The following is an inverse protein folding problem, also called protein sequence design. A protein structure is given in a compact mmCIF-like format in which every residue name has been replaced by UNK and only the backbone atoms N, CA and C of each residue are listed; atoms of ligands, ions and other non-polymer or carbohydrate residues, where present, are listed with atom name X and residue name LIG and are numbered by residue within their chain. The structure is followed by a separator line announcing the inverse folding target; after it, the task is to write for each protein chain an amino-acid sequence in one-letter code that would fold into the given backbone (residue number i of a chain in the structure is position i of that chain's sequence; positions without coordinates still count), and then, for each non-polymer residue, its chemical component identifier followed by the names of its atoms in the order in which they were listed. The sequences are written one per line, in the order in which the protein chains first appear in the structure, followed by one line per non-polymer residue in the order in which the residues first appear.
data_IF_837637513774
#
_entry.id   IF_837637513774
#
_cell.length_a   1.000
_cell.length_b   1.000
_cell.length_c   1.000
_cell.angle_alpha   90.00
_cell.angle_beta   90.00
_cell.angle_gamma   90.00
#
_symmetry.space_group_name_H-M   'P 1'
#
loop_
_entity.id
_entity.type
_entity.pdbx_description
1 polymer ?
#
# COMPACT_ATOMS: atom_id res chain seq x y z
N UNK A 1 -43.96 22.35 -4.86
CA UNK A 1 -42.48 21.78 -5.80
C UNK A 1 -42.61 20.39 -5.80
N UNK A 2 -42.71 20.02 -7.37
CA UNK A 2 -42.13 18.77 -7.72
C UNK A 2 -40.60 18.52 -7.29
N UNK A 3 -40.22 17.26 -6.46
CA UNK A 3 -39.29 17.03 -6.38
C UNK A 3 -38.63 16.48 -7.58
N UNK A 4 -37.30 17.10 -8.05
CA UNK A 4 -37.41 16.28 -9.31
C UNK A 4 -36.23 14.95 -8.73
N UNK A 5 -36.90 13.32 -9.02
CA UNK A 5 -36.62 12.23 -8.88
C UNK A 5 -34.90 12.10 -9.61
N UNK A 6 -34.26 12.20 -8.75
CA UNK A 6 -32.75 12.19 -9.41
C UNK A 6 -32.49 10.42 -9.17
N UNK A 7 -32.34 9.50 -10.03
CA UNK A 7 -32.10 8.40 -10.00
C UNK A 7 -31.02 8.32 -8.85
N UNK A 8 -31.44 7.60 -7.78
CA UNK A 8 -30.49 6.76 -6.90
C UNK A 8 -29.14 6.50 -7.28
N UNK A 9 -29.17 6.24 -8.84
CA UNK A 9 -27.71 5.81 -9.63
C UNK A 9 -27.07 7.08 -9.89
N UNK A 10 -27.30 8.26 -9.71
CA UNK A 10 -26.83 9.48 -10.07
C UNK A 10 -25.50 9.95 -9.18
N UNK A 11 -24.31 9.17 -9.74
CA UNK A 11 -22.98 9.72 -8.68
C UNK A 11 -22.95 11.17 -8.76
N UNK A 12 -22.52 11.62 -7.42
CA UNK A 12 -21.75 12.80 -7.32
C UNK A 12 -20.59 13.30 -7.96
N UNK A 13 -20.60 13.71 -8.03
CA UNK A 13 -18.65 14.50 -8.81
C UNK A 13 -18.07 14.64 -7.65
N UNK A 14 -17.86 14.88 -6.47
CA UNK A 14 -17.67 14.92 -5.23
C UNK A 14 -16.99 13.08 -5.22
N UNK A 15 -17.81 12.18 -5.23
CA UNK A 15 -17.31 11.37 -4.68
C UNK A 15 -16.58 10.43 -5.82
N UNK A 16 -17.10 10.74 -6.91
CA UNK A 16 -16.04 10.10 -8.63
C UNK A 16 -15.01 10.87 -8.43
N UNK A 17 -14.90 12.47 -7.74
CA UNK A 17 -13.56 12.49 -7.51
C UNK A 17 -12.40 11.41 -6.55
N UNK A 18 -13.15 11.52 -5.32
CA UNK A 18 -12.48 10.47 -4.54
C UNK A 18 -11.18 9.57 -5.06
N UNK A 19 -11.80 8.29 -5.59
CA UNK A 19 -11.15 7.45 -6.33
C UNK A 19 -10.71 7.57 -8.19
N UNK A 20 -10.46 8.93 -7.99
CA UNK A 20 -10.23 9.27 -9.56
C UNK A 20 -8.85 9.09 -9.73
N UNK A 21 -7.75 9.05 -8.71
CA UNK A 21 -6.33 9.35 -8.47
C UNK A 21 -6.42 7.50 -9.38
N UNK A 22 -6.93 6.28 -8.94
CA UNK A 22 -6.63 4.90 -8.74
C UNK A 22 -7.32 4.67 -10.28
N UNK A 23 -8.68 5.56 -10.38
CA UNK A 23 -9.26 5.28 -11.60
C UNK A 23 -8.57 5.14 -13.22
N UNK A 24 -8.17 6.59 -13.18
CA UNK A 24 -6.93 6.84 -13.88
C UNK A 24 -5.43 6.43 -14.23
N UNK A 25 -5.13 6.01 -12.92
CA UNK A 25 -3.72 4.69 -13.18
C UNK A 25 -3.72 3.46 -13.65
N UNK A 26 -5.57 3.06 -13.04
CA UNK A 26 -5.86 1.63 -13.76
C UNK A 26 -6.66 1.50 -15.33
N UNK A 27 -7.00 2.56 -15.64
CA UNK A 27 -7.23 2.85 -16.63
C UNK A 27 -6.51 2.88 -17.75
N UNK A 28 -5.22 3.30 -17.61
CA UNK A 28 -3.96 3.39 -18.44
C UNK A 28 -3.56 2.24 -18.09
N UNK A 29 -3.82 1.18 -17.10
CA UNK A 29 -2.64 -0.03 -16.93
C UNK A 29 -3.69 -1.54 -17.63
N UNK A 30 -4.93 -0.77 -18.19
CA UNK A 30 -5.78 -1.80 -18.21
C UNK A 30 -6.90 -2.43 -16.72
N UNK A 31 -6.67 -2.24 -16.11
CA UNK A 31 -6.79 -3.03 -14.66
C UNK A 31 -8.00 -2.33 -14.27
N UNK A 32 -8.83 -1.74 -15.07
CA UNK A 32 -9.96 -0.18 -14.38
C UNK A 32 -11.10 -1.75 -13.97
N UNK A 33 -11.72 -1.75 -13.64
CA UNK A 33 -12.60 -2.12 -12.37
C UNK A 33 -14.22 -1.72 -13.26
N UNK A 34 -14.31 -0.20 -13.36
CA UNK A 34 -15.19 0.28 -13.55
C UNK A 34 -15.37 1.15 -14.16
N UNK A 35 -15.93 1.65 -15.58
CA UNK A 35 -16.42 2.25 -16.18
C UNK A 35 -17.23 3.34 -16.12
N UNK A 36 -16.55 5.04 -14.77
CA UNK A 36 -17.39 6.09 -14.86
C UNK A 36 -17.52 7.01 -15.67
N UNK A 37 -17.79 7.47 -16.35
CA UNK A 37 -18.23 8.14 -17.50
C UNK A 37 -19.78 9.50 -16.94
N UNK A 38 -20.07 10.63 -16.67
CA UNK A 38 -20.62 11.44 -16.92
C UNK A 38 -21.44 11.69 -16.12
N UNK A 39 -21.32 11.34 -14.46
CA UNK A 39 -22.02 10.86 -13.31
C UNK A 39 -22.75 9.27 -13.34
N UNK A 40 -22.52 8.84 -14.14
CA UNK A 40 -22.96 7.11 -14.13
C UNK A 40 -21.46 6.12 -14.65
N UNK A 41 -22.11 5.32 -13.81
CA UNK A 41 -20.72 4.28 -13.47
C UNK A 41 -21.35 2.87 -14.48
N UNK A 42 -20.68 2.32 -14.89
CA UNK A 42 -21.31 0.66 -15.50
C UNK A 42 -20.24 -0.25 -15.62
N UNK A 43 -20.17 -1.52 -16.04
CA UNK A 43 -19.19 -2.49 -16.38
C UNK A 43 -18.38 -1.89 -17.51
N UNK A 44 -17.27 -2.84 -17.19
CA UNK A 44 -15.95 -2.32 -18.64
C UNK A 44 -16.35 -2.82 -19.99
N UNK A 45 -16.36 -2.08 -20.82
CA UNK A 45 -16.77 -1.67 -21.99
C UNK A 45 -15.90 -2.85 -23.15
N UNK A 46 -16.56 -3.38 -23.85
CA UNK A 46 -15.89 -4.07 -24.58
C UNK A 46 -14.40 -3.11 -25.43
N UNK A 47 -14.07 -2.63 -26.10
CA UNK A 47 -13.25 -1.61 -25.69
C UNK A 47 -11.99 -2.06 -25.12
N UNK A 48 -12.13 -1.42 -23.71
CA UNK A 48 -12.00 -1.63 -22.66
C UNK A 48 -11.43 -2.85 -22.12
N UNK A 49 -12.16 -3.93 -22.38
CA UNK A 49 -11.65 -5.40 -22.03
C UNK A 49 -10.38 -6.16 -23.47
N UNK A 50 -10.69 -5.26 -24.40
CA UNK A 50 -9.87 -5.49 -25.60
C UNK A 50 -8.39 -5.15 -25.40
N UNK A 51 -8.63 -3.98 -24.77
CA UNK A 51 -7.30 -3.10 -24.46
C UNK A 51 -6.35 -3.94 -23.35
N UNK A 52 -7.11 -4.47 -22.52
CA UNK A 52 -6.38 -5.57 -21.33
C UNK A 52 -6.11 -6.90 -22.19
N UNK A 53 -6.79 -7.44 -23.40
CA UNK A 53 -5.87 -8.61 -23.93
C UNK A 53 -4.83 -7.75 -24.41
N UNK A 54 -4.85 -6.72 -24.95
CA UNK A 54 -3.80 -6.19 -25.77
C UNK A 54 -2.54 -6.03 -24.58
N UNK A 55 -2.76 -5.20 -23.60
CA UNK A 55 -1.70 -5.33 -22.36
C UNK A 55 -1.32 -6.59 -22.49
N UNK A 56 -1.80 -7.46 -22.12
CA UNK A 56 -1.42 -8.85 -21.60
C UNK A 56 -0.50 -9.50 -22.28
N UNK A 57 -0.59 -9.76 -24.23
CA UNK A 57 -0.21 -10.32 -24.96
C UNK A 57 1.25 -9.35 -25.37
N UNK A 58 1.00 -7.98 -24.78
CA UNK A 58 2.24 -7.26 -24.73
C UNK A 58 3.24 -7.39 -24.07
N UNK A 59 2.65 -7.75 -23.18
CA UNK A 59 3.39 -7.96 -21.63
C UNK A 59 3.96 -9.55 -21.74
N UNK A 60 3.34 -10.48 -22.31
CA UNK A 60 3.45 -11.56 -22.41
C UNK A 60 5.01 -11.64 -23.74
N UNK A 61 4.76 -11.22 -24.37
CA UNK A 61 6.16 -10.88 -25.26
C UNK A 61 7.17 -10.17 -24.57
N UNK A 62 6.98 -8.97 -23.64
CA UNK A 62 8.35 -8.63 -23.20
C UNK A 62 8.51 -9.56 -21.99
N UNK A 63 7.88 -10.31 -21.20
CA UNK A 63 8.29 -11.71 -20.19
C UNK A 63 9.16 -12.35 -21.10
N UNK A 64 8.51 -12.86 -22.47
CA UNK A 64 9.70 -14.11 -23.58
C UNK A 64 10.95 -13.18 -23.57
N UNK A 65 10.88 -11.93 -23.98
CA UNK A 65 12.28 -11.29 -23.71
C UNK A 65 13.33 -11.27 -22.97
N UNK A 66 12.36 -11.39 -21.79
CA UNK A 66 13.27 -11.33 -20.36
C UNK A 66 13.80 -12.81 -20.45
N UNK A 67 13.23 -13.73 -20.59
CA UNK A 67 13.68 -15.22 -20.62
C UNK A 67 14.89 -15.27 -21.66
N UNK A 68 15.17 -14.85 -22.66
CA UNK A 68 16.24 -14.91 -24.13
C UNK A 68 16.92 -14.05 -23.65
N UNK A 69 17.12 -12.90 -23.29
CA UNK A 69 18.42 -12.21 -23.42
C UNK A 69 18.49 -12.15 -21.29
N UNK A 70 17.91 -12.06 -20.77
CA UNK A 70 18.36 -12.50 -19.03
C UNK A 70 18.80 -14.33 -18.77
N UNK A 71 17.27 -14.70 -18.47
CA UNK A 71 17.64 -16.16 -18.54
C UNK A 71 18.83 -16.90 -18.58
N UNK A 72 18.84 -16.80 -19.94
CA UNK A 72 19.91 -17.18 -20.90
C UNK A 72 21.45 -17.50 -20.21
N UNK A 73 21.54 -16.12 -19.35
CA UNK A 73 23.01 -15.88 -19.06
C UNK A 73 23.22 -16.71 -17.30
N UNK A 74 22.29 -17.31 -17.14
CA UNK A 74 21.98 -18.26 -16.09
C UNK A 74 21.91 -19.82 -16.32
N UNK A 75 22.49 -20.02 -17.26
CA UNK A 75 22.31 -21.33 -17.34
C UNK A 75 23.49 -22.48 -17.85
N UNK A 76 25.21 -21.85 -16.91
CA UNK A 76 25.59 -22.42 -16.16
C UNK A 76 25.73 -22.80 -15.27
N UNK A 77 24.64 -22.25 -14.82
CA UNK A 77 24.24 -22.53 -13.01
C UNK A 77 22.94 -22.75 -12.80
N UNK A 78 22.21 -23.73 -13.34
CA UNK A 78 20.71 -24.33 -13.25
C UNK A 78 20.19 -24.74 -12.03
N UNK A 79 20.40 -24.08 -11.22
CA UNK A 79 19.84 -24.08 -9.30
C UNK A 79 19.39 -22.47 -9.91
N UNK A 80 20.64 -21.51 -10.25
CA UNK A 80 19.66 -19.97 -10.54
C UNK A 80 19.12 -19.79 -11.57
N UNK A 81 19.06 -20.70 -12.42
CA UNK A 81 18.14 -20.47 -13.61
C UNK A 81 17.03 -20.75 -13.29
N UNK A 82 17.21 -22.38 -12.44
CA UNK A 82 15.00 -22.44 -12.20
C UNK A 82 14.70 -21.45 -11.52
N UNK A 83 15.29 -21.13 -10.20
CA UNK A 83 15.41 -20.16 -9.64
C UNK A 83 14.33 -18.90 -10.35
N UNK A 84 15.26 -18.46 -11.16
CA UNK A 84 14.72 -17.18 -11.86
C UNK A 84 13.23 -17.12 -12.50
N UNK A 85 13.57 -18.10 -13.42
CA UNK A 85 12.63 -18.81 -13.91
C UNK A 85 11.20 -19.21 -13.34
N UNK A 86 11.30 -19.69 -11.83
CA UNK A 86 10.32 -20.13 -11.01
C UNK A 86 9.66 -18.33 -10.71
N UNK A 87 10.74 -17.59 -10.38
CA UNK A 87 9.70 -16.25 -10.27
C UNK A 87 9.21 -15.48 -11.11
N UNK A 88 9.74 -15.54 -12.19
CA UNK A 88 9.48 -14.89 -13.94
C UNK A 88 7.90 -15.63 -13.97
N UNK A 89 7.49 -16.65 -13.87
CA UNK A 89 6.51 -17.23 -14.09
C UNK A 89 5.82 -17.30 -12.98
N UNK A 90 5.62 -16.73 -11.37
CA UNK A 90 5.14 -16.62 -10.17
C UNK A 90 4.66 -14.90 -10.72
N UNK A 91 5.79 -14.16 -11.17
CA UNK A 91 5.43 -12.73 -11.52
C UNK A 91 4.19 -12.55 -12.84
N UNK A 92 4.67 -13.48 -13.79
CA UNK A 92 3.79 -13.66 -14.93
C UNK A 92 2.23 -14.16 -14.65
N UNK A 93 2.32 -15.20 -13.90
CA UNK A 93 1.06 -16.07 -13.65
C UNK A 93 -0.01 -15.28 -12.67
N UNK A 94 0.43 -14.01 -11.34
CA UNK A 94 0.15 -13.33 -10.67
C UNK A 94 -0.63 -12.19 -11.39
N UNK A 95 0.04 -11.46 -12.04
CA UNK A 95 -0.36 -10.14 -12.95
C UNK A 95 -1.20 -11.20 -13.87
N UNK A 96 -1.33 -11.62 -14.61
CA UNK A 96 -2.28 -12.44 -15.31
C UNK A 96 -3.90 -12.78 -14.57
N UNK A 97 -3.78 -13.36 -13.20
CA UNK A 97 -4.31 -14.07 -12.56
C UNK A 97 -5.22 -12.68 -12.06
N UNK A 98 -4.41 -11.23 -11.86
CA UNK A 98 -4.89 -10.24 -11.30
C UNK A 98 -5.70 -9.74 -11.97
N UNK A 99 -5.12 -8.82 -13.30
CA UNK A 99 -6.07 -8.24 -14.44
C UNK A 99 -7.12 -8.80 -14.89
N UNK A 100 -6.65 -10.65 -14.83
CA UNK A 100 -8.38 -11.15 -15.41
C UNK A 100 -9.50 -11.25 -14.42
N UNK A 101 -9.27 -11.53 -13.27
CA UNK A 101 -9.78 -11.35 -12.38
C UNK A 101 -10.71 -9.64 -12.23
N UNK A 102 -9.83 -9.43 -12.13
CA UNK A 102 -10.47 -7.33 -11.96
C UNK A 102 -10.99 -6.78 -13.25
N UNK A 103 -10.97 -7.32 -14.26
CA UNK A 103 -11.55 -7.00 -15.66
C UNK A 103 -12.57 -7.75 -16.14
N UNK A 104 -12.68 -9.00 -16.09
CA UNK A 104 -13.25 -9.34 -16.61
C UNK A 104 -14.46 -10.69 -15.89
N UNK A 105 -14.17 -10.46 -14.17
CA UNK A 105 -15.16 -11.46 -13.00
C UNK A 105 -15.76 -10.00 -12.39
N UNK A 106 -16.87 -10.38 -11.84
CA UNK A 106 -17.67 -9.74 -10.97
C UNK A 106 -18.13 -8.21 -10.93
N UNK A 107 -18.27 -7.92 -13.09
CA UNK A 107 -18.75 -6.67 -13.43
C UNK A 107 -19.75 -6.01 -12.33
N UNK A 108 -21.11 -6.54 -12.50
CA UNK A 108 -22.08 -5.96 -12.23
C UNK A 108 -22.03 -6.12 -10.50
N UNK A 109 -21.18 -6.78 -9.93
CA UNK A 109 -20.96 -6.18 -8.37
C UNK A 109 -20.37 -5.24 -8.14
N UNK A 110 -18.74 -5.02 -9.12
CA UNK A 110 -18.21 -4.31 -9.00
C UNK A 110 -19.05 -2.40 -9.36
N UNK A 111 -19.66 -3.13 -9.82
CA UNK A 111 -21.00 -1.56 -10.42
C UNK A 111 -21.69 -0.99 -9.59
N UNK A 112 -22.40 -2.12 -8.61
CA UNK A 112 -23.28 -2.33 -7.44
C UNK A 112 -22.45 -1.70 -6.15
N UNK A 113 -21.65 -2.01 -6.03
CA UNK A 113 -20.44 -2.03 -4.81
C UNK A 113 -20.14 -0.39 -5.03
N UNK A 114 -19.95 -0.37 -6.10
CA UNK A 114 -19.64 1.91 -6.21
C UNK A 114 -20.51 2.51 -5.90
N UNK A 115 -21.36 2.37 -6.19
CA UNK A 115 -23.01 3.13 -6.09
C UNK A 115 -23.22 2.92 -4.71
N UNK A 116 -23.40 1.89 -3.87
CA UNK A 116 -23.53 1.22 -2.43
C UNK A 116 -22.14 2.40 -1.88
N UNK A 117 -20.87 2.45 -1.68
CA UNK A 117 -20.55 2.92 -1.20
C UNK A 117 -20.73 4.71 -0.99
N UNK A 118 -21.33 5.39 -2.23
CA UNK A 118 -22.14 6.56 -2.40
C UNK A 118 -23.46 6.88 -1.12
N UNK A 119 -24.00 5.83 -1.35
CA UNK A 119 -24.64 5.02 -0.71
C UNK A 119 -25.16 5.67 1.20
N UNK A 120 -24.07 5.28 1.58
CA UNK A 120 -23.34 5.20 2.60
C UNK A 120 -23.00 6.87 3.06
N UNK A 121 -22.11 7.53 2.23
CA UNK A 121 -22.09 8.43 2.40
C UNK A 121 -23.35 9.78 2.19
N UNK A 122 -24.18 9.28 1.72
CA UNK A 122 -25.60 10.03 1.83
C UNK A 122 -26.14 9.71 3.11
N UNK A 123 -26.41 8.63 3.39
CA UNK A 123 -27.35 7.75 4.14
C UNK A 123 -26.08 8.89 6.11
N UNK A 124 -24.45 9.00 6.06
CA UNK A 124 -24.23 9.13 7.00
C UNK A 124 -24.53 11.14 6.66
N UNK A 125 -24.96 12.02 5.91
CA UNK A 125 -25.12 13.13 5.61
C UNK A 125 -23.29 13.62 5.32
N UNK A 126 -22.65 13.03 4.42
CA UNK A 126 -20.93 13.59 4.62
C UNK A 126 -20.78 13.72 2.88
N UNK A 127 -21.78 12.94 2.26
CA UNK A 127 -21.41 13.42 0.86
C UNK A 127 -20.91 14.42 0.56
N UNK A 128 -20.85 15.74 0.82
CA UNK A 128 -20.74 17.11 0.51
C UNK A 128 -19.52 17.64 1.31
N UNK A 129 -19.11 16.61 2.37
CA UNK A 129 -18.04 16.95 3.12
C UNK A 129 -16.52 17.25 2.51
N UNK A 130 -16.53 18.56 2.70
CA UNK A 130 -15.20 18.66 1.66
C UNK A 130 -14.03 18.13 2.60
N UNK A 131 -13.71 18.34 3.96
CA UNK A 131 -12.86 17.86 4.68
C UNK A 131 -12.69 16.35 4.33
N UNK A 132 -13.59 15.60 4.86
CA UNK A 132 -13.62 14.12 4.72
C UNK A 132 -13.01 13.65 3.31
N UNK A 133 -13.70 14.57 2.25
CA UNK A 133 -13.37 14.03 0.58
C UNK A 133 -11.84 14.51 0.08
N UNK A 134 -11.67 15.66 1.05
CA UNK A 134 -10.11 15.79 0.38
C UNK A 134 -9.40 15.31 1.10
N UNK A 135 -9.88 14.87 2.15
CA UNK A 135 -8.63 14.23 2.75
C UNK A 135 -8.44 12.54 2.44
N UNK A 136 -9.54 12.26 1.86
CA UNK A 136 -9.32 10.77 1.58
C UNK A 136 -8.32 10.63 -0.17
N UNK A 137 -9.03 11.59 -0.79
CA UNK A 137 -8.65 12.29 -2.53
C UNK A 137 -6.71 12.76 -2.20
N UNK A 138 -6.60 13.37 -1.00
CA UNK A 138 -5.21 13.84 -1.05
C UNK A 138 -4.51 11.94 -0.63
N UNK A 139 -4.97 11.07 0.29
CA UNK A 139 -4.42 10.00 0.58
C UNK A 139 -4.42 9.04 -0.65
N UNK A 140 -5.16 9.12 -1.41
CA UNK A 140 -5.54 8.09 -2.86
C UNK A 140 -4.19 8.70 -3.62
N UNK A 141 -4.08 10.30 -4.25
CA UNK A 141 -3.42 11.08 -4.80
C UNK A 141 -1.93 10.57 -4.40
N UNK A 142 -1.75 10.91 -3.12
CA UNK A 142 -0.39 10.29 -2.53
C UNK A 142 0.31 8.68 -2.77
N UNK A 143 -0.60 7.80 -2.59
CA UNK A 143 -0.24 6.62 -2.75
C UNK A 143 -0.32 6.55 -4.08
N UNK A 144 -0.85 6.79 -5.22
CA UNK A 144 -0.55 6.64 -6.44
C UNK A 144 0.81 7.55 -7.00
N UNK A 145 1.08 8.65 -6.64
CA UNK A 145 2.01 9.45 -7.01
C UNK A 145 3.23 8.58 -5.90
N UNK A 146 3.22 8.29 -4.58
CA UNK A 146 4.31 7.61 -4.31
C UNK A 146 4.92 6.18 -4.88
N UNK A 147 3.84 5.53 -4.94
CA UNK A 147 4.02 4.57 -5.69
C UNK A 147 5.00 4.19 -6.80
N UNK A 148 4.16 5.23 -8.16
CA UNK A 148 4.52 5.16 -9.07
C UNK A 148 6.22 5.80 -9.31
N UNK A 149 6.23 6.75 -8.07
CA UNK A 149 7.62 7.74 -7.59
C UNK A 149 8.82 6.63 -7.49
N UNK A 150 8.49 5.96 -6.42
CA UNK A 150 9.22 4.57 -6.12
C UNK A 150 10.25 3.77 -7.15
N UNK A 151 8.50 2.98 -7.74
CA UNK A 151 8.96 2.06 -8.93
C UNK A 151 9.70 2.59 -9.89
N UNK A 152 9.43 3.69 -10.69
CA UNK A 152 10.13 4.43 -11.44
C UNK A 152 11.75 5.26 -11.37
N UNK A 153 11.77 5.02 -9.90
CA UNK A 153 13.05 5.72 -9.33
C UNK A 153 14.10 4.18 -9.60
N UNK A 154 13.23 3.38 -8.79
CA UNK A 154 14.09 2.24 -8.97
C UNK A 154 14.66 1.72 -10.27
N UNK A 155 13.62 2.03 -11.49
CA UNK A 155 13.98 1.00 -13.20
C UNK A 155 15.00 2.27 -13.16
N UNK A 156 15.03 3.36 -13.73
CA UNK A 156 15.44 4.65 -14.17
C UNK A 156 16.93 4.36 -12.91
N UNK A 157 17.12 4.15 -11.83
CA UNK A 157 18.71 3.77 -11.29
C UNK A 157 19.37 2.22 -11.54
N UNK A 158 18.42 1.73 -12.31
CA UNK A 158 18.60 0.21 -12.65
C UNK A 158 19.21 0.25 -13.99
N UNK A 159 18.53 1.14 -15.06
CA UNK A 159 18.77 1.55 -16.25
C UNK A 159 20.41 2.08 -16.35
N UNK A 160 20.79 2.78 -15.19
CA UNK A 160 21.86 3.52 -15.54
C UNK A 160 23.56 2.30 -15.38
N UNK A 161 23.32 0.72 -14.71
CA UNK A 161 24.15 -0.54 -14.75
C UNK A 161 24.31 -0.65 -16.31
N UNK A 162 23.04 -1.38 -16.91
CA UNK A 162 23.10 -2.22 -17.84
C UNK A 162 21.51 -1.63 -18.80
N UNK A 163 21.67 -0.77 -20.01
CA UNK A 163 20.20 -0.27 -20.51
C UNK A 163 19.00 -1.33 -21.91
N UNK A 164 20.81 -2.38 -21.81
CA UNK A 164 19.97 -3.57 -22.72
C UNK A 164 18.87 -4.33 -21.46
N UNK A 165 19.60 -5.09 -20.72
CA UNK A 165 18.84 -5.40 -19.84
C UNK A 165 17.83 -5.37 -18.99
N UNK A 166 18.21 -3.48 -18.77
CA UNK A 166 16.90 -3.23 -18.03
C UNK A 166 15.53 -2.85 -18.85
N UNK A 167 16.31 -2.84 -20.67
CA UNK A 167 15.10 -2.31 -21.06
C UNK A 167 14.20 -3.64 -21.18
N UNK A 168 14.76 -5.00 -21.25
CA UNK A 168 14.15 -6.03 -21.32
C UNK A 168 12.82 -6.35 -20.00
N UNK A 169 13.70 -5.29 -18.80
CA UNK A 169 12.55 -5.51 -17.80
C UNK A 169 11.32 -4.83 -17.82
N UNK A 170 11.14 -3.74 -18.86
CA UNK A 170 9.60 -3.04 -18.59
C UNK A 170 8.55 -4.04 -18.42
N UNK A 171 8.41 -5.29 -19.09
CA UNK A 171 7.35 -5.48 -19.18
C UNK A 171 7.12 -6.08 -17.63
N UNK A 172 8.20 -6.70 -16.89
CA UNK A 172 8.03 -6.88 -15.44
C UNK A 172 7.51 -5.80 -14.73
N UNK A 173 8.04 -4.65 -15.01
CA UNK A 173 7.90 -3.25 -14.08
C UNK A 173 6.53 -3.13 -14.33
N UNK A 174 5.66 -2.86 -15.46
CA UNK A 174 4.12 -3.07 -15.87
C UNK A 174 3.16 -4.13 -14.59
N UNK A 175 3.92 -5.23 -15.00
CA UNK A 175 3.35 -6.07 -14.06
C UNK A 175 2.88 -5.57 -12.71
N UNK A 176 4.55 -5.59 -12.38
CA UNK A 176 4.80 -5.12 -10.95
C UNK A 176 3.45 -4.08 -10.33
N UNK A 177 3.85 -2.82 -11.13
CA UNK A 177 3.00 -1.52 -11.28
C UNK A 177 1.19 -1.84 -10.95
N UNK A 178 1.05 -2.81 -11.92
CA UNK A 178 -0.34 -2.83 -12.08
C UNK A 178 -1.23 -3.60 -10.77
N UNK A 179 -0.28 -4.89 -10.53
CA UNK A 179 -0.56 -5.50 -9.12
C UNK A 179 -0.45 -4.83 -8.15
N UNK A 180 1.04 -4.12 -7.71
CA UNK A 180 0.64 -2.91 -6.49
C UNK A 180 -0.14 -1.91 -6.12
N UNK A 181 -0.66 -1.24 -7.75
CA UNK A 181 -1.96 -0.38 -7.54
C UNK A 181 -3.07 -1.00 -7.66
N UNK A 182 -3.52 -2.37 -7.44
CA UNK A 182 -4.67 -2.74 -6.97
C UNK A 182 -4.87 -3.24 -6.02
N UNK A 183 -3.42 -3.52 -4.99
CA UNK A 183 -3.58 -3.96 -3.63
C UNK A 183 -3.68 -2.66 -3.20
N UNK A 184 -3.01 -1.41 -3.27
CA UNK A 184 -3.12 -0.50 -2.66
C UNK A 184 -4.37 0.35 -2.54
N UNK A 185 -5.03 0.03 -3.69
CA UNK A 185 -6.25 0.30 -4.47
C UNK A 185 -7.25 -0.43 -3.17
N UNK A 186 -7.55 -1.29 -2.21
CA UNK A 186 -8.05 -2.18 -1.85
C UNK A 186 -7.53 -1.78 -0.37
N UNK A 187 -6.41 -1.29 0.12
CA UNK A 187 -5.78 -0.61 1.04
C UNK A 187 -6.79 0.54 1.20
N UNK A 188 -6.71 1.98 0.30
CA UNK A 188 -7.58 2.84 0.04
C UNK A 188 -9.19 2.81 0.62
N UNK A 189 -9.89 1.71 0.05
CA UNK A 189 -10.85 1.27 -0.07
C UNK A 189 -11.25 1.16 1.46
N UNK A 190 -10.07 0.43 2.22
CA UNK A 190 -10.21 0.01 3.53
C UNK A 190 -10.25 1.39 4.59
N UNK A 191 -9.56 2.29 3.77
CA UNK A 191 -9.28 3.96 5.06
C UNK A 191 -10.70 4.46 4.84
N UNK A 192 -11.26 4.09 3.59
CA UNK A 192 -12.39 4.97 2.98
C UNK A 192 -13.53 4.56 4.45
N UNK A 193 -13.86 2.75 4.55
CA UNK A 193 -15.06 2.68 5.07
C UNK A 193 -14.21 2.84 6.80
N UNK A 194 -12.68 3.26 7.22
CA UNK A 194 -12.54 3.52 8.37
C UNK A 194 -12.51 4.96 8.45
N UNK A 195 -12.56 5.46 8.05
CA UNK A 195 -12.86 7.28 8.05
C UNK A 195 -14.28 6.98 8.47
N UNK A 196 -15.24 6.47 8.10
CA UNK A 196 -16.79 6.19 8.25
C UNK A 196 -17.19 5.65 9.33
N UNK A 197 -16.64 4.62 9.86
CA UNK A 197 -16.78 3.86 11.19
C UNK A 197 -16.09 4.90 12.00
N UNK A 198 -15.31 5.71 12.11
CA UNK A 198 -15.08 6.92 13.31
C UNK A 198 -15.96 7.99 13.01
N UNK A 199 -16.17 8.17 11.96
CA UNK A 199 -17.46 9.71 11.86
C UNK A 199 -19.00 8.55 12.89
N UNK A 200 -19.16 7.79 12.59
CA UNK A 200 -20.26 6.49 13.28
C UNK A 200 -19.90 6.99 14.85
N UNK A 201 -18.80 6.93 15.19
CA UNK A 201 -18.06 6.59 16.37
C UNK A 201 -18.32 8.39 17.25
N UNK A 202 -17.92 9.19 16.54
CA UNK A 202 -17.91 10.48 16.82
C UNK A 202 -19.84 11.00 16.72
N UNK A 203 -20.20 10.66 16.03
CA UNK A 203 -21.67 10.71 16.64
C UNK A 203 -22.24 9.58 17.67
N UNK A 204 -21.70 8.99 17.81
CA UNK A 204 -22.18 8.34 19.10
C UNK A 204 -21.39 8.97 20.60
N UNK A 205 -20.37 9.05 20.07
CA UNK A 205 -19.39 10.22 21.15
C UNK A 205 -20.30 11.39 21.98
N UNK A 206 -20.90 12.26 20.47
CA UNK A 206 -21.40 13.27 20.90
C UNK A 206 -22.91 12.88 21.51
N UNK A 207 -23.78 11.92 21.54
CA UNK A 207 -24.55 11.77 21.80
C UNK A 207 -24.34 11.30 23.39
N UNK A 208 -23.67 10.46 23.81
CA UNK A 208 -23.34 10.41 25.24
C UNK A 208 -22.59 11.42 26.14
N UNK A 209 -21.50 12.32 25.73
CA UNK A 209 -20.69 12.89 26.02
C UNK A 209 -21.48 14.50 25.87
N UNK A 210 -22.34 14.59 25.03
CA UNK A 210 -22.40 16.47 24.52
C UNK A 210 -21.67 16.90 23.87
N UNK A 211 -21.90 18.05 23.47
CA UNK A 211 -21.08 18.91 22.42
C UNK A 211 -20.49 19.95 23.24
N UNK A 212 -20.83 20.28 24.89
CA UNK A 212 -20.53 21.68 25.02
C UNK A 212 -18.84 21.95 25.35
N UNK A 213 -17.88 20.49 25.00
CA UNK A 213 -16.48 20.78 25.07
C UNK A 213 -15.46 21.00 23.89
N UNK A 214 -16.71 21.25 22.81
CA UNK A 214 -16.26 21.64 20.86
C UNK A 214 -15.44 22.68 20.48
N UNK A 215 -14.44 22.99 21.58
CA UNK A 215 -13.93 24.31 20.62
C UNK A 215 -12.69 23.69 19.69
N UNK A 216 -13.46 24.32 18.40
CA UNK A 216 -12.40 24.35 17.13
C UNK A 216 -12.47 26.14 16.69
N UNK A 217 -10.87 26.07 16.89
CA UNK A 217 -10.97 27.86 16.50
C UNK A 217 -10.35 27.85 14.38
N UNK A 218 -10.31 27.07 14.44
CA UNK A 218 -9.94 27.25 12.80
C UNK A 218 -10.09 25.76 12.42
N UNK A 219 -11.30 25.30 11.89
CA UNK A 219 -11.45 23.84 11.02
C UNK A 219 -10.68 24.02 9.52
N UNK A 220 -10.56 25.25 9.04
CA UNK A 220 -10.43 25.09 7.47
C UNK A 220 -8.50 25.19 7.65
N UNK A 221 -7.98 25.02 8.21
CA UNK A 221 -6.77 24.54 8.98
C UNK A 221 -6.20 23.29 9.09
N UNK A 222 -7.66 22.66 9.43
CA UNK A 222 -7.53 20.91 9.55
C UNK A 222 -7.21 19.93 8.53
N UNK A 223 -6.54 19.50 8.28
CA UNK A 223 -6.14 18.53 7.00
C UNK A 223 -6.52 17.17 7.19
N UNK A 224 -6.31 16.45 8.71
CA UNK A 224 -6.40 15.17 8.97
C UNK A 224 -8.03 15.12 9.97
N UNK A 225 -8.99 14.61 9.91
CA UNK A 225 -10.06 13.82 10.40
C UNK A 225 -9.98 13.13 11.38
N UNK A 226 -9.40 14.43 12.71
CA UNK A 226 -8.82 13.58 13.92
C UNK A 226 -10.53 13.63 14.54
N UNK A 227 -10.43 12.44 15.89
CA UNK A 227 -11.55 12.17 16.69
C UNK A 227 -12.47 13.95 17.02
N UNK A 228 -11.59 15.04 17.16
CA UNK A 228 -12.01 16.25 17.97
C UNK A 228 -13.11 16.93 16.72
N UNK A 229 -12.28 16.70 15.55
CA UNK A 229 -12.81 17.75 14.43
C UNK A 229 -13.98 16.57 13.66
N UNK A 230 -14.26 15.50 13.85
CA UNK A 230 -15.22 14.51 13.74
C UNK A 230 -16.46 14.68 14.39
N UNK A 231 -16.18 14.73 15.69
CA UNK A 231 -17.18 15.26 17.01
C UNK A 231 -17.37 16.58 16.68
N UNK A 232 -16.87 17.61 15.55
CA UNK A 232 -17.60 18.73 15.41
C UNK A 232 -18.27 18.42 14.26
N UNK A 233 -17.46 17.92 13.58
CA UNK A 233 -18.60 18.00 11.93
C UNK A 233 -20.08 17.04 12.05
N UNK A 234 -19.87 16.12 12.77
CA UNK A 234 -21.38 15.13 13.52
C UNK A 234 -22.12 16.64 14.13
N UNK A 235 -21.67 16.92 15.05
CA UNK A 235 -22.26 17.85 15.71
C UNK A 235 -23.77 19.61 14.57
N UNK A 236 -22.43 19.49 13.63
CA UNK A 236 -23.52 20.55 12.49
C UNK A 236 -24.16 19.54 11.84
N UNK A 237 -24.34 18.00 11.76
CA UNK A 237 -24.94 17.68 10.60
C UNK A 237 -26.34 16.67 11.35
N UNK A 238 -26.17 16.16 12.26
CA UNK A 238 -26.83 14.98 12.70
C UNK A 238 -27.68 15.93 14.17
N UNK A 239 -28.99 15.16 14.54
CA UNK A 239 -29.41 15.81 15.50
C UNK A 239 -29.24 14.68 16.33
N UNK A 240 -29.00 14.81 17.74
CA UNK A 240 -28.23 13.85 18.95
C UNK A 240 -29.74 13.00 19.48
N UNK A 241 -31.10 13.66 19.34
CA UNK A 241 -32.01 13.26 20.28
C UNK A 241 -32.57 12.36 19.60
N UNK A 242 -32.17 11.77 18.19
CA UNK A 242 -32.62 10.84 17.51
C UNK A 242 -31.42 10.00 16.80
N UNK A 243 -30.81 8.14 17.09
CA UNK A 243 -29.55 8.29 16.56
C UNK A 243 -30.26 7.06 16.32
N UNK A 244 -29.80 6.87 14.50
CA UNK A 244 -29.88 6.04 13.83
C UNK A 244 -28.91 5.09 13.25
N UNK A 245 -27.65 5.45 14.55
CA UNK A 245 -26.68 5.05 14.22
C UNK A 245 -26.59 3.58 14.25
N UNK A 246 -27.24 2.74 14.51
CA UNK A 246 -27.43 1.07 14.50
C UNK A 246 -27.54 0.93 12.79
N UNK A 247 -28.55 1.73 12.14
CA UNK A 247 -28.85 1.55 10.71
C UNK A 247 -27.29 1.91 10.34
N UNK A 248 -26.57 3.12 9.98
CA UNK A 248 -25.80 3.41 9.96
C UNK A 248 -24.50 1.98 10.10
N UNK A 249 -24.25 1.80 10.62
CA UNK A 249 -23.13 0.35 11.70
C UNK A 249 -23.55 -1.16 10.75
N UNK A 250 -24.94 -0.82 10.89
CA UNK A 250 -25.39 -2.16 9.88
C UNK A 250 -25.05 -2.48 8.16
N UNK A 251 -25.26 -0.80 7.62
CA UNK A 251 -24.77 -0.49 6.38
C UNK A 251 -23.38 -0.89 6.29
N UNK A 252 -22.62 -0.37 6.78
CA UNK A 252 -21.13 -0.09 6.75
C UNK A 252 -20.81 -1.46 6.82
N UNK A 253 -21.59 -2.43 7.94
CA UNK A 253 -20.61 -4.00 7.92
C UNK A 253 -21.33 -4.83 6.60
N UNK A 254 -22.32 -4.50 6.38
CA UNK A 254 -22.92 -5.49 5.33
C UNK A 254 -22.29 -5.08 3.85
N UNK A 255 -21.94 -3.68 3.69
CA UNK A 255 -20.57 -3.49 2.31
C UNK A 255 -19.52 -3.82 2.74
N UNK A 256 -18.80 -3.98 3.97
CA UNK A 256 -17.88 -4.03 4.28
C UNK A 256 -17.64 -5.95 3.94
N UNK A 257 -18.61 -6.48 4.73
CA UNK A 257 -18.90 -8.01 4.00
C UNK A 257 -19.13 -8.29 2.48
N UNK A 258 -19.73 -7.54 1.60
CA UNK A 258 -19.81 -7.31 0.20
C UNK A 258 -18.39 -7.19 -0.57
N UNK A 259 -17.53 -6.30 -0.03
CA UNK A 259 -15.93 -5.79 0.17
C UNK A 259 -15.57 -7.24 0.16
N UNK A 260 -15.14 -7.58 1.58
CA UNK A 260 -14.31 -8.74 0.95
C UNK A 260 -14.49 -9.71 0.14
N UNK A 261 -15.94 -9.91 0.30
CA UNK A 261 -16.22 -10.85 -1.04
C UNK A 261 -15.55 -10.51 -2.17
N UNK A 262 -15.68 -9.63 -2.52
CA UNK A 262 -14.66 -8.71 -3.82
C UNK A 262 -13.52 -8.81 -3.87
N UNK A 263 -12.96 -8.54 -3.29
CA UNK A 263 -11.68 -8.64 -2.54
C UNK A 263 -10.49 -9.66 -2.33
N UNK A 264 -11.22 -10.65 -2.05
CA UNK A 264 -10.77 -11.78 -1.11
C UNK A 264 -9.66 -12.62 -1.95
N UNK A 265 -10.23 -12.91 -3.71
CA UNK A 265 -9.01 -12.96 -4.48
C UNK A 265 -7.65 -12.43 -4.56
N UNK A 266 -7.95 -11.07 -4.61
CA UNK A 266 -7.01 -10.14 -5.00
C UNK A 266 -5.45 -9.99 -3.55
N UNK A 267 -6.53 -10.35 -2.23
CA UNK A 267 -6.04 -10.43 -1.23
C UNK A 267 -5.36 -11.83 -0.96
N UNK A 268 -5.99 -12.86 -1.55
CA UNK A 268 -5.61 -14.34 -1.53
C UNK A 268 -3.86 -14.19 -2.58
N UNK A 269 -4.11 -13.69 -3.96
CA UNK A 269 -2.72 -13.43 -4.69
C UNK A 269 -1.81 -12.68 -4.36
N UNK A 270 -2.10 -11.81 -3.09
CA UNK A 270 -1.04 -11.08 -2.81
C UNK A 270 -0.48 -11.51 -1.91
N UNK A 271 -0.86 -12.47 -0.91
CA UNK A 271 -0.50 -13.59 0.19
C UNK A 271 0.60 -14.22 -0.56
N UNK A 272 -0.13 -15.15 -1.55
CA UNK A 272 0.13 -16.05 -1.85
C UNK A 272 1.77 -15.57 -2.55
N UNK A 273 2.00 -14.50 -3.43
CA UNK A 273 2.77 -14.21 -4.27
C UNK A 273 4.25 -13.28 -2.90
N UNK A 274 3.55 -12.87 -1.88
CA UNK A 274 4.45 -12.32 -0.74
C UNK A 274 5.33 -14.00 -0.12
N UNK A 275 4.27 -14.58 0.27
CA UNK A 275 5.13 -15.94 0.83
C UNK A 275 6.36 -16.52 -0.22
N UNK A 276 5.64 -16.83 -1.60
CA UNK A 276 6.26 -17.20 -2.61
C UNK A 276 7.48 -16.55 -3.05
N UNK A 277 7.37 -15.38 -3.10
CA UNK A 277 8.46 -14.21 -3.54
C UNK A 277 9.54 -14.19 -2.50
N UNK A 278 9.31 -14.39 -0.78
CA UNK A 278 10.49 -14.12 -0.13
C UNK A 278 11.36 -15.66 0.32
N UNK A 279 10.22 -16.71 -0.47
CA UNK A 279 10.82 -17.88 -0.48
C UNK A 279 12.52 -18.42 -1.14
N UNK A 280 11.67 -17.67 -2.17
CA UNK A 280 12.34 -17.71 -3.92
C UNK A 280 13.85 -16.57 -3.65
N UNK A 281 13.39 -15.56 -3.13
CA UNK A 281 14.37 -14.60 -2.30
C UNK A 281 15.43 -15.36 -1.73
N UNK A 282 14.79 -15.66 -0.36
CA UNK A 282 16.04 -16.76 0.68
C UNK A 282 16.70 -17.26 0.24
N UNK A 283 16.09 -18.54 -0.99
CA UNK A 283 17.22 -19.63 -1.65
C UNK A 283 17.93 -18.80 -2.70
N UNK A 284 17.65 -17.86 -3.09
CA UNK A 284 18.67 -16.85 -3.73
C UNK A 284 19.79 -16.45 -3.37
N UNK A 285 19.83 -15.84 -2.04
CA UNK A 285 20.45 -15.45 -1.46
C UNK A 285 21.80 -16.79 -0.90
N UNK A 286 20.66 -17.55 -0.44
CA UNK A 286 21.52 -18.79 0.08
C UNK A 286 22.49 -19.39 -1.24
N UNK A 287 21.72 -19.60 -1.95
CA UNK A 287 22.50 -19.99 -3.33
C UNK A 287 24.06 -19.19 -4.12
N UNK A 288 23.39 -18.12 -3.46
CA UNK A 288 24.44 -17.07 -4.66
C UNK A 288 25.41 -17.01 -3.65
N UNK A 289 25.32 -17.09 -1.74
CA UNK A 289 26.75 -17.03 -1.13
C UNK A 289 27.56 -18.25 -1.23
N UNK A 290 26.60 -19.62 -1.53
CA UNK A 290 27.23 -20.93 -1.42
C UNK A 290 28.39 -20.71 -3.02
N UNK A 291 27.85 -20.35 -3.55
CA UNK A 291 28.73 -20.30 -5.37
C UNK A 291 29.73 -19.41 -5.71
N UNK A 292 29.74 -18.46 -4.67
CA UNK A 292 30.24 -17.31 -4.73
C UNK A 292 30.37 -16.45 -6.32
N UNK A 293 28.84 -16.36 -6.47
CA UNK A 293 28.37 -16.36 -7.92
C UNK A 293 28.56 -14.81 -8.13
N UNK A 294 28.70 -13.51 -6.71
CA UNK A 294 29.33 -12.38 -6.98
C UNK A 294 30.50 -11.95 -7.30
N UNK A 295 31.43 -13.01 -6.95
CA UNK A 295 32.88 -12.80 -7.20
C UNK A 295 33.30 -13.38 -8.74
N UNK A 296 32.66 -14.25 -9.27
CA UNK A 296 32.75 -14.78 -10.22
C UNK A 296 31.89 -13.71 -12.00
N UNK A 297 31.02 -13.55 -11.37
CA UNK A 297 30.52 -12.28 -12.34
C UNK A 297 31.39 -10.84 -12.69
N UNK A 298 31.88 -10.32 -11.37
CA UNK A 298 32.40 -9.49 -11.29
C UNK A 298 34.23 -9.57 -11.82
N UNK A 299 34.43 -10.67 -11.83
CA UNK A 299 36.12 -11.27 -12.38
C UNK A 299 35.60 -11.41 -14.26
N UNK A 300 34.77 -11.60 -14.99
CA UNK A 300 33.86 -11.91 -16.34
C UNK A 300 33.99 -10.65 -16.90
N UNK A 301 33.45 -9.94 -15.27
CA UNK A 301 33.13 -8.51 -16.47
C UNK A 301 34.57 -7.79 -16.09
N UNK A 302 35.47 -7.83 -15.52
CA UNK A 302 36.73 -7.02 -15.08
C UNK A 302 37.77 -7.95 -16.31
N UNK A 303 37.64 -9.16 -16.76
CA UNK A 303 38.71 -9.63 -17.74
C UNK A 303 38.04 -8.94 -19.45
N UNK A 304 37.03 -8.16 -19.54
CA UNK A 304 36.37 -7.58 -20.53
C UNK A 304 36.70 -6.31 -21.23
N UNK A 305 37.19 -5.75 -20.03
CA UNK A 305 37.01 -4.16 -20.32
C UNK A 305 38.49 -3.56 -19.54
N UNK A 306 39.31 -3.98 -20.26
CA UNK A 306 40.39 -3.04 -19.80
C UNK A 306 40.25 -1.76 -20.29
N UNK A 307 39.72 -0.81 -20.67
CA UNK A 307 39.57 0.44 -21.01
C UNK A 307 38.16 0.73 -20.90
N UNK A 308 37.95 1.81 -19.82
CA UNK A 308 37.03 2.45 -19.05
C UNK A 308 36.96 3.09 -18.25
N UNK A 309 37.42 4.28 -17.91
CA UNK A 309 37.52 5.60 -16.76
C UNK A 309 35.92 5.85 -16.25
N UNK A 310 34.49 4.73 -16.33
CA UNK A 310 33.73 5.15 -15.77
C UNK A 310 33.47 4.69 -14.35
N UNK A 311 34.66 3.93 -13.75
CA UNK A 311 34.44 3.41 -12.64
C UNK A 311 35.08 4.60 -11.46
N UNK A 312 35.08 5.89 -11.59
CA UNK A 312 35.28 6.77 -10.73
C UNK A 312 33.66 7.38 -9.66
N UNK A 313 32.95 7.14 -10.26
CA UNK A 313 31.17 7.17 -9.63
C UNK A 313 31.11 6.47 -8.74
N UNK A 314 31.37 5.11 -8.85
CA UNK A 314 30.64 3.56 -7.76
C UNK A 314 31.68 3.91 -6.67
N UNK A 315 32.86 4.05 -7.01
CA UNK A 315 33.74 4.60 -5.77
C UNK A 315 33.12 5.52 -4.39
N UNK A 316 32.67 6.56 -5.26
CA UNK A 316 32.56 7.94 -4.76
C UNK A 316 31.65 7.61 -3.63
N UNK A 317 29.76 6.69 -4.08
CA UNK A 317 29.06 6.63 -3.43
C UNK A 317 29.33 5.50 -2.30
N UNK A 318 30.42 4.57 -2.34
CA UNK A 318 30.99 3.42 -1.73
C UNK A 318 31.93 3.99 -0.69
N UNK A 319 32.56 5.45 -0.84
CA UNK A 319 33.45 5.59 0.10
C UNK A 319 32.47 6.86 0.78
N UNK A 320 31.47 7.46 0.51
CA UNK A 320 30.57 8.36 0.90
C UNK A 320 29.59 7.69 2.05
N UNK A 321 29.01 6.35 1.75
CA UNK A 321 28.78 5.44 2.82
C UNK A 321 29.42 4.51 3.69
N UNK A 322 30.77 4.55 3.80
CA UNK A 322 31.86 3.75 4.41
C UNK A 322 32.72 5.23 5.38
N UNK A 323 32.43 6.47 4.54
CA UNK A 323 32.57 7.76 5.52
C UNK A 323 31.97 7.99 6.98
N UNK A 324 30.54 7.56 6.75
CA UNK A 324 29.42 7.62 7.32
C UNK A 324 29.51 6.92 8.44
N UNK A 325 30.15 5.64 8.56
CA UNK A 325 29.86 4.66 9.36
C UNK A 325 30.67 4.11 10.22
N UNK A 326 31.72 4.45 9.95
CA UNK A 326 33.29 4.56 10.56
C UNK A 326 33.88 2.89 11.16
N UNK A 327 34.03 2.16 9.75
CA UNK A 327 34.36 0.66 9.88
C UNK A 327 35.24 0.44 9.06
N UNK A 328 36.52 -0.07 9.47
CA UNK A 328 37.23 -0.33 8.70
C UNK A 328 37.97 -2.27 8.57
N UNK A 329 36.68 -2.31 7.83
CA UNK A 329 36.44 -3.73 7.46
C UNK A 329 36.67 -4.05 6.05
N UNK A 330 36.92 -5.35 5.53
CA UNK A 330 37.49 -4.90 3.76
C UNK A 330 36.08 -5.95 3.47
N UNK A 331 35.28 -6.24 3.96
CA UNK A 331 34.72 -7.02 2.86
C UNK A 331 33.53 -5.95 1.51
N UNK A 332 33.21 -6.46 0.68
CA UNK A 332 32.26 -5.59 -0.49
C UNK A 332 31.12 -6.20 -0.55
N UNK A 333 29.95 -5.76 0.69
CA UNK A 333 28.84 -6.47 1.06
C UNK A 333 28.15 -5.72 0.14
N UNK A 334 27.52 -5.70 -1.24
CA UNK A 334 27.05 -5.73 -2.17
C UNK A 334 25.49 -4.51 -1.45
N UNK A 335 25.13 -3.58 -2.00
CA UNK A 335 24.32 -2.45 -0.96
C UNK A 335 22.71 -3.20 -1.08
N UNK A 336 22.48 -4.25 -2.06
CA UNK A 336 21.03 -5.27 -2.32
C UNK A 336 21.13 -5.61 -0.24
N UNK A 337 22.34 -6.34 0.09
CA UNK A 337 23.09 -7.38 1.51
C UNK A 337 22.69 -6.38 1.81
N UNK A 338 23.11 -5.43 1.89
CA UNK A 338 22.82 -4.14 3.14
C UNK A 338 21.66 -3.72 3.33
N UNK A 339 21.03 -3.74 1.94
CA UNK A 339 19.38 -3.14 2.24
C UNK A 339 18.50 -4.63 3.24
N UNK A 340 18.85 -5.46 2.84
CA UNK A 340 17.94 -6.69 3.34
C UNK A 340 18.47 -6.91 4.78
N UNK A 341 19.76 -6.68 5.21
CA UNK A 341 20.07 -6.47 6.82
C UNK A 341 19.62 -5.29 7.14
N UNK A 342 19.55 -4.08 6.99
CA UNK A 342 18.56 -2.80 7.08
C UNK A 342 17.14 -3.59 7.61
N UNK A 343 16.49 -3.98 6.39
CA UNK A 343 15.37 -4.35 6.61
C UNK A 343 15.12 -5.94 7.72
N UNK A 344 15.40 -6.45 7.79
CA UNK A 344 16.25 -7.66 8.75
C UNK A 344 16.27 -6.95 9.93
N UNK A 345 17.26 -6.31 9.96
CA UNK A 345 17.48 -5.41 11.14
C UNK A 345 16.09 -4.52 12.42
N UNK A 346 15.16 -3.77 10.82
CA UNK A 346 14.55 -3.10 11.65
C UNK A 346 13.42 -4.02 12.02
N UNK A 347 13.33 -5.55 11.01
CA UNK A 347 12.19 -6.01 11.81
C UNK A 347 12.48 -6.93 13.23
N UNK A 348 13.89 -7.15 13.03
CA UNK A 348 13.94 -7.81 14.62
C UNK A 348 14.34 -6.63 15.67
N UNK A 349 14.49 -5.80 15.63
CA UNK A 349 14.33 -4.16 16.28
C UNK A 349 12.58 -4.49 16.65
N UNK A 350 11.73 -4.12 15.77
CA UNK A 350 10.47 -4.52 16.17
C UNK A 350 9.77 -5.06 16.91
N UNK A 351 10.30 -6.49 16.57
CA UNK A 351 10.35 -7.51 16.83
C UNK A 351 10.35 -7.62 19.01
N UNK A 352 11.83 -7.07 18.54
CA UNK A 352 12.94 -7.28 20.22
C UNK A 352 11.80 -6.17 20.93
N UNK A 353 11.11 -4.86 19.95
CA UNK A 353 10.57 -4.12 20.82
C UNK A 353 8.97 -4.64 21.45
N UNK A 354 8.42 -4.97 20.54
CA UNK A 354 7.13 -5.48 20.30
C UNK A 354 7.22 -6.52 21.88
N UNK A 355 8.29 -7.48 21.88
CA UNK A 355 8.80 -8.65 23.17
C UNK A 355 8.90 -7.88 24.24
N UNK A 356 9.74 -6.38 24.52
CA UNK A 356 9.77 -6.05 25.57
C UNK A 356 8.38 -5.16 25.96
N UNK A 357 7.93 -5.09 25.15
CA UNK A 357 6.56 -3.90 25.50
C UNK A 357 5.67 -4.97 25.84
N UNK A 358 5.73 -6.08 25.53
CA UNK A 358 4.54 -7.82 26.18
C UNK A 358 4.81 -7.73 27.62
N UNK A 359 6.92 -7.42 27.17
CA UNK A 359 7.41 -7.83 28.76
C UNK A 359 6.97 -7.16 30.03
N UNK A 360 6.32 -5.71 29.22
CA UNK A 360 6.92 -4.48 30.53
C UNK A 360 5.43 -4.77 30.67
N UNK A 361 4.23 -4.81 29.57
CA UNK A 361 2.76 -4.64 29.94
C UNK A 361 2.23 -5.70 31.52
N UNK A 362 2.88 -7.11 30.81
CA UNK A 362 2.95 -7.93 31.27
C UNK A 362 3.59 -7.72 33.02
N UNK A 363 4.89 -6.91 33.10
CA UNK A 363 5.66 -7.05 34.75
C UNK A 363 4.79 -5.80 35.11
N UNK A 364 3.70 -4.61 34.40
CA UNK A 364 2.99 -3.50 34.90
C UNK A 364 1.73 -4.17 35.69
N UNK A 365 0.91 -5.25 34.53
CA UNK A 365 -0.07 -6.11 35.56
C UNK A 365 0.27 -6.57 36.20
N UNK A 366 1.00 -7.49 36.78
CA UNK A 366 1.73 -8.03 38.00
C UNK A 366 2.32 -6.81 39.17
N UNK A 367 2.92 -6.11 38.64
CA UNK A 367 2.96 -4.83 39.46
C UNK A 367 2.21 -4.05 40.03
N UNK A 368 1.40 -3.99 39.19
CA UNK A 368 -0.26 -2.90 39.86
C UNK A 368 -1.50 -3.85 41.02
N UNK A 369 -0.90 -5.34 40.95
CA UNK A 369 -1.54 -5.73 41.94
C UNK A 369 -0.80 -6.05 43.60
N UNK A 370 0.16 -5.57 43.87
CA UNK A 370 0.54 -5.08 44.88
C UNK A 370 0.92 -3.54 45.34
N UNK A 371 0.80 -2.55 45.44
CA UNK A 371 1.19 -1.48 45.59
C UNK A 371 -0.03 -0.08 45.77
N UNK A 372 -1.65 -0.76 46.39
CA UNK A 372 -2.44 0.41 47.08
C UNK A 372 -2.01 0.86 48.50
N UNK A 373 -0.84 1.11 48.57
CA UNK A 373 -0.69 2.54 49.78
C UNK A 373 0.35 3.38 49.37
N UNK A 374 0.17 4.43 49.81
CA UNK A 374 0.84 5.95 50.42
C UNK A 374 1.33 7.29 49.15
N UNK A 375 0.99 8.09 49.25
CA UNK A 375 1.36 9.49 49.48
C UNK A 375 2.24 9.84 48.94
N UNK A 376 2.49 10.55 47.93
CA UNK A 376 3.68 11.60 48.02
C UNK A 376 3.93 12.44 46.85
N UNK A 377 4.56 14.18 46.80
CA UNK A 377 4.56 15.12 45.91
C UNK A 377 5.79 14.76 45.36
N UNK A 378 5.79 15.61 44.00
CA UNK A 378 6.85 16.22 43.49
C UNK A 378 7.28 15.86 41.91
N UNK A 379 7.18 16.99 41.05
CA UNK A 379 8.31 17.09 39.79
C UNK A 379 9.08 16.50 38.47
N UNK A 380 8.18 17.01 37.45
CA UNK A 380 9.14 18.13 36.44
C UNK A 380 10.31 17.46 35.26
N UNK A 381 9.58 16.61 34.21
CA UNK A 381 11.05 16.95 33.77
C UNK A 381 10.48 17.53 32.11
N UNK A 382 11.11 18.34 31.21
CA UNK A 382 10.60 19.11 30.19
C UNK A 382 11.06 18.49 28.87
N UNK A 383 10.03 18.87 27.76
CA UNK A 383 10.59 19.37 26.42
C UNK A 383 11.30 18.51 25.56
N UNK A 384 11.16 17.86 24.42
CA UNK A 384 11.58 17.68 23.45
C UNK A 384 10.52 17.42 21.85
N UNK A 385 10.28 17.73 21.05
CA UNK A 385 10.09 17.19 19.99
C UNK A 385 9.29 17.98 19.04
N UNK A 386 8.95 19.10 18.12
CA UNK A 386 8.30 19.24 17.11
C UNK A 386 8.64 18.97 16.16
N UNK A 387 7.99 18.78 15.02
CA UNK A 387 8.19 17.92 13.94
C UNK A 387 8.76 17.34 13.31
N UNK A 388 8.66 16.14 12.79
CA UNK A 388 7.77 15.09 11.53
C UNK A 388 7.20 13.72 11.12
N UNK A 389 6.26 14.08 11.42
CA UNK A 389 5.54 12.47 11.53
C UNK A 389 4.19 12.18 10.61
N UNK A 390 4.20 13.23 9.55
CA UNK A 390 3.26 12.95 8.40
C UNK A 390 3.21 11.89 7.57
N UNK A 391 4.87 11.47 7.17
CA UNK A 391 4.72 10.65 6.13
C UNK A 391 5.11 9.16 6.39
N UNK A 392 5.60 8.87 7.56
CA UNK A 392 6.14 7.51 8.40
C UNK A 392 4.33 7.17 8.94
N UNK A 393 3.47 7.67 9.38
CA UNK A 393 2.26 7.24 10.20
C UNK A 393 1.34 6.48 8.59
N UNK A 394 1.60 7.20 7.11
CA UNK A 394 0.78 5.99 6.61
C UNK A 394 1.53 5.20 5.64
N UNK A 395 3.11 4.91 5.97
CA UNK A 395 3.83 3.59 5.87
C UNK A 395 3.78 2.37 7.13
N UNK A 396 3.25 3.18 8.19
CA UNK A 396 3.53 2.62 9.39
C UNK A 396 2.02 1.86 9.33
N UNK A 397 0.89 2.72 9.05
CA UNK A 397 -0.80 2.22 8.96
C UNK A 397 -0.49 0.80 8.00
N UNK A 398 -0.29 0.95 6.64
CA UNK A 398 -0.51 -0.10 6.04
C UNK A 398 0.20 -1.39 6.49
N UNK A 399 1.30 -1.15 7.05
CA UNK A 399 2.43 -2.39 7.68
C UNK A 399 1.60 -2.92 8.77
N UNK A 400 0.88 -1.93 9.54
CA UNK A 400 0.46 -2.82 10.83
C UNK A 400 -0.93 -3.04 10.86
N UNK A 401 -1.58 -2.46 10.04
CA UNK A 401 -2.90 -3.44 9.31
C UNK A 401 -2.49 -4.54 8.82
N UNK A 402 -1.46 -4.79 7.61
CA UNK A 402 -0.96 -5.98 7.40
C UNK A 402 -0.37 -7.04 8.50
N UNK A 403 0.12 -6.68 9.58
CA UNK A 403 0.22 -7.40 10.55
C UNK A 403 -1.33 -8.00 11.07
N UNK A 404 -2.22 -6.86 11.46
CA UNK A 404 -3.35 -7.07 12.21
C UNK A 404 -3.87 -8.01 11.51
N UNK A 405 -3.66 -8.02 9.83
CA UNK A 405 -5.29 -8.80 9.33
C UNK A 405 -4.49 -10.38 9.67
N UNK A 406 -3.13 -10.53 9.51
CA UNK A 406 -2.46 -12.37 10.13
C UNK A 406 -3.20 -12.46 11.12
N UNK A 407 -3.16 -11.22 11.96
CA UNK A 407 -3.54 -11.78 13.60
C UNK A 407 -5.21 -12.26 13.83
N UNK A 408 -6.08 -12.15 13.13
CA UNK A 408 -7.28 -12.41 12.84
C UNK A 408 -7.78 -13.35 11.79
N UNK A 409 -7.04 -14.20 11.32
CA UNK A 409 -7.09 -15.21 10.49
C UNK A 409 -6.42 -16.61 11.45
N UNK A 410 -6.18 -16.75 12.93
CA UNK A 410 -6.09 -17.75 13.42
C UNK A 410 -7.28 -18.32 14.17
#
# INVERSE_FOLDING_TARGET
MKSEFISNDILEEAHLKLFSPFRAAQMILGSCRVDARDRFVTSPTKPQKLYTIICILLCTALYVSVGYNFLSRFWPYRNIYYLNLIALLLHYATFVCSIINVRFLNNDENVNFYIKTQEIDRKLKIDNNKLINDFIYVTNISTVLLTLGILLSLFFAALTQDAIIVASFVGLLYGQVTCTLEWLYCSNLLMFFYVRLRYINAIITNHIEGTDDIKIENINNVRIPTMKVLRYMASSSHDFNYSETDVYLKQIYDELFRFQNLYRFQILLFCFKFVASTLLAFEYGLLSLQNNVNTDMVRVHSSTNSDDSRFAHSHCLVRAVRSVLGGDQKDEISVYHYIILILLRTLATESHQNAEDDHREAASVFSLRHVAYGRGDHAQYDQFGHHTHGHAATVCFVLKFICCDVAWCG
#
